data_IF_671252593359
#
_entry.id   IF_671252593359
#
_cell.length_a   1.000
_cell.length_b   1.000
_cell.length_c   1.000
_cell.angle_alpha   90.00
_cell.angle_beta   90.00
_cell.angle_gamma   90.00
#
_symmetry.space_group_name_H-M   'P 1'
#
loop_
_entity.id
_entity.type
_entity.pdbx_description
1 polymer ?
#
# COMPACT_ATOMS: atom_id res chain seq x y z
N UNK A 1 6.75 4.17 23.39
CA UNK A 1 6.82 4.70 22.10
C UNK A 1 6.67 5.66 21.87
N UNK A 2 7.15 6.40 21.18
CA UNK A 2 6.86 7.83 20.27
C UNK A 2 6.09 7.73 19.23
N UNK A 3 5.38 8.60 18.84
CA UNK A 3 4.10 8.53 17.66
C UNK A 3 4.70 8.98 16.51
N UNK A 4 4.35 8.02 15.29
CA UNK A 4 4.52 8.85 14.61
C UNK A 4 3.63 9.44 13.76
N UNK A 5 4.34 10.61 13.50
CA UNK A 5 3.30 11.72 12.81
C UNK A 5 2.83 11.47 11.61
N UNK A 6 3.42 10.22 10.53
CA UNK A 6 2.88 9.90 9.55
C UNK A 6 1.47 8.84 9.62
N UNK A 7 1.45 8.48 10.85
CA UNK A 7 0.39 7.31 11.04
C UNK A 7 -0.59 8.13 12.00
N UNK A 8 -0.54 9.00 12.83
CA UNK A 8 -1.25 10.08 14.06
C UNK A 8 -1.34 11.39 14.04
N UNK A 9 -2.14 11.95 13.48
CA UNK A 9 -2.29 13.73 13.75
C UNK A 9 -1.39 13.95 15.20
N UNK A 10 -1.70 13.16 16.02
CA UNK A 10 -0.40 13.40 17.36
C UNK A 10 -0.46 12.18 18.44
N UNK A 11 0.28 12.70 19.62
CA UNK A 11 0.01 11.38 20.58
C UNK A 11 -0.47 11.27 20.95
N UNK A 12 -1.62 9.82 21.06
CA UNK A 12 -2.77 9.26 21.87
C UNK A 12 -3.93 10.02 21.02
N UNK A 13 -3.35 10.46 19.51
CA UNK A 13 -4.43 11.51 18.72
C UNK A 13 -5.62 10.35 18.01
N UNK A 14 -6.23 11.02 16.68
CA UNK A 14 -6.90 10.64 15.89
C UNK A 14 -5.66 9.76 15.04
N UNK A 15 -6.17 8.92 13.97
CA UNK A 15 -4.98 8.35 13.01
C UNK A 15 -5.37 9.54 11.69
N UNK A 16 -4.04 9.78 10.58
CA UNK A 16 -3.67 10.20 10.02
C UNK A 16 -4.67 9.95 8.88
N UNK A 17 -5.17 11.31 8.38
CA UNK A 17 -6.31 11.14 6.85
C UNK A 17 -5.87 9.77 5.74
N UNK A 18 -4.25 10.02 5.65
CA UNK A 18 -4.06 9.16 4.62
C UNK A 18 -4.52 7.66 5.24
N UNK A 19 -3.97 7.34 6.61
CA UNK A 19 -4.14 5.59 7.02
C UNK A 19 -5.37 5.29 7.29
N UNK A 20 -6.50 6.75 7.34
CA UNK A 20 -7.82 6.09 7.82
C UNK A 20 -8.68 5.79 6.54
N UNK A 21 -8.05 6.63 5.11
CA UNK A 21 -7.69 6.30 4.13
C UNK A 21 -8.14 4.91 3.56
N UNK A 22 -6.97 4.56 3.83
CA UNK A 22 -6.41 3.06 3.34
C UNK A 22 -7.41 2.07 3.90
N UNK A 23 -7.60 2.47 5.35
CA UNK A 23 -8.66 1.51 6.56
C UNK A 23 -9.99 1.37 6.00
N UNK A 24 -10.28 2.45 5.40
CA UNK A 24 -11.41 2.55 5.01
C UNK A 24 -11.48 1.83 3.14
N UNK A 25 -10.83 1.97 2.66
CA UNK A 25 -10.44 1.04 1.32
C UNK A 25 -10.73 -0.23 1.55
N UNK A 26 -10.65 -0.76 2.39
CA UNK A 26 -10.89 -2.54 2.30
C UNK A 26 -12.73 -2.18 3.00
N UNK A 27 -13.11 -1.02 3.03
CA UNK A 27 -14.92 -1.47 3.35
C UNK A 27 -15.69 -1.77 2.16
N UNK A 28 -14.76 -2.01 1.20
CA UNK A 28 -15.35 -2.40 -0.37
C UNK A 28 -15.61 -4.06 -0.42
N UNK A 29 -14.63 -4.86 0.30
CA UNK A 29 -14.90 -5.75 -0.04
C UNK A 29 -14.80 -6.16 1.51
N UNK A 30 -14.85 -5.77 2.77
CA UNK A 30 -14.51 -6.62 4.41
C UNK A 30 -15.45 -5.66 4.93
N UNK A 31 -16.55 -6.72 5.91
CA UNK A 31 -17.57 -5.85 7.76
C UNK A 31 -16.20 -4.99 8.11
N UNK A 32 -16.99 -4.18 8.85
CA UNK A 32 -16.61 -3.29 9.66
C UNK A 32 -15.97 -4.43 10.89
N UNK A 33 -16.79 -5.39 11.01
CA UNK A 33 -16.29 -6.50 12.33
C UNK A 33 -15.19 -7.12 11.64
N UNK A 34 -14.31 -7.66 10.24
CA UNK A 34 -13.80 -8.00 9.66
C UNK A 34 -12.48 -7.79 10.06
N UNK A 35 -12.47 -6.39 9.41
CA UNK A 35 -11.60 -5.01 9.28
C UNK A 35 -11.34 -4.93 11.45
N UNK A 36 -11.87 -4.58 12.18
CA UNK A 36 -12.20 -4.74 13.67
C UNK A 36 -11.02 -5.98 14.23
N UNK A 37 -11.71 -7.21 13.71
CA UNK A 37 -10.89 -8.28 14.03
C UNK A 37 -9.16 -8.24 13.64
N UNK A 38 -9.02 -8.10 12.45
CA UNK A 38 -7.54 -7.62 11.73
C UNK A 38 -6.55 -6.46 12.58
N UNK A 39 -7.41 -5.33 13.13
CA UNK A 39 -6.66 -4.32 13.95
C UNK A 39 -6.63 -4.12 15.07
N UNK A 40 -7.66 -5.62 15.26
CA UNK A 40 -7.52 -5.46 17.08
C UNK A 40 -8.65 -4.57 17.99
N UNK A 41 -9.91 -4.07 17.21
CA UNK A 41 -10.61 -3.40 18.07
C UNK A 41 -11.91 -4.21 17.13
N UNK A 42 -13.24 -3.43 18.20
CA UNK A 42 -14.47 -3.88 17.84
C UNK A 42 -15.36 -2.98 16.56
N UNK A 43 -15.61 -3.62 15.89
CA UNK A 43 -16.24 -3.62 14.60
C UNK A 43 -17.03 -1.55 14.86
N UNK A 44 -17.73 -1.53 15.78
CA UNK A 44 -18.24 -0.07 16.27
C UNK A 44 -16.81 0.54 16.29
N UNK A 45 -16.42 0.63 17.18
CA UNK A 45 -15.06 1.37 17.40
C UNK A 45 -14.44 1.39 15.83
N UNK A 46 -13.78 0.53 14.93
CA UNK A 46 -13.63 0.88 13.73
C UNK A 46 -14.56 1.91 12.89
N UNK A 47 -15.83 1.70 13.17
CA UNK A 47 -17.10 2.74 12.71
C UNK A 47 -16.63 4.46 13.47
N UNK A 48 -16.15 4.15 14.23
CA UNK A 48 -15.72 5.31 14.81
C UNK A 48 -14.67 6.40 14.46
N UNK A 49 -13.33 5.11 13.95
CA UNK A 49 -12.11 5.56 13.94
C UNK A 49 -12.09 6.63 12.15
N UNK A 50 -13.48 5.69 11.43
CA UNK A 50 -13.62 6.08 10.06
C UNK A 50 -14.01 7.48 9.74
N UNK A 51 -14.91 8.09 11.25
CA UNK A 51 -15.81 8.92 11.33
C UNK A 51 -15.12 10.13 10.46
N UNK A 52 -15.43 10.99 10.02
CA UNK A 52 -14.77 12.16 9.22
C UNK A 52 -14.90 13.41 9.56
N UNK A 53 -16.22 13.58 10.56
CA UNK A 53 -15.92 14.86 11.00
C UNK A 53 -15.29 15.12 12.54
N UNK A 54 -15.16 13.95 13.48
CA UNK A 54 -14.94 13.17 14.38
C UNK A 54 -14.11 12.23 14.55
N UNK A 55 -13.04 12.21 14.45
CA UNK A 55 -12.60 10.58 14.33
C UNK A 55 -12.11 9.95 16.12
N UNK A 56 -12.50 9.03 16.02
CA UNK A 56 -11.62 8.44 17.78
C UNK A 56 -10.47 8.40 17.44
N UNK A 57 -10.12 8.69 18.70
CA UNK A 57 -8.62 8.56 19.30
C UNK A 57 -7.91 7.22 19.74
N UNK A 58 -6.87 6.88 19.19
CA UNK A 58 -6.12 5.82 19.07
C UNK A 58 -4.89 5.78 20.18
N UNK A 59 -4.71 5.01 20.98
CA UNK A 59 -3.16 5.24 21.69
C UNK A 59 -2.32 4.34 21.18
N UNK A 60 -0.91 5.58 20.98
CA UNK A 60 -0.27 4.94 20.05
C UNK A 60 0.65 3.53 20.31
N UNK A 61 0.67 3.29 21.23
CA UNK A 61 0.70 1.65 21.42
C UNK A 61 0.17 0.71 20.86
N UNK A 62 -0.93 1.50 19.81
CA UNK A 62 -1.60 0.53 19.04
C UNK A 62 -1.56 0.58 17.70
N UNK A 63 -0.87 1.91 17.16
CA UNK A 63 0.05 2.12 15.81
C UNK A 63 0.67 1.37 14.86
N UNK A 64 1.54 0.50 15.35
CA UNK A 64 2.39 -0.71 14.74
C UNK A 64 1.27 -1.95 14.53
N UNK A 65 0.81 -2.19 14.83
CA UNK A 65 -0.64 -3.27 14.48
C UNK A 65 -1.36 -2.62 13.62
N UNK A 66 -2.04 -1.95 13.51
CA UNK A 66 -2.89 -1.33 12.77
C UNK A 66 -1.86 -1.20 11.49
N UNK A 67 -0.90 -0.58 11.33
CA UNK A 67 -0.02 -0.04 10.24
C UNK A 67 0.03 -1.39 9.21
N UNK A 68 0.96 -2.54 10.15
CA UNK A 68 0.97 -4.30 9.94
C UNK A 68 -0.20 -4.66 9.48
N UNK A 69 -2.07 -4.51 9.84
CA UNK A 69 -3.04 -4.93 9.41
C UNK A 69 -3.19 -4.61 8.21
N UNK A 70 -3.27 -3.60 8.15
CA UNK A 70 -3.35 -2.56 6.87
C UNK A 70 -2.28 -3.38 5.65
N UNK A 71 -1.46 -3.01 5.73
CA UNK A 71 -0.36 -3.53 4.95
C UNK A 71 -0.48 -5.09 4.81
N UNK A 72 -0.77 -6.10 5.48
CA UNK A 72 -1.18 -7.07 5.07
C UNK A 72 -2.37 -7.62 4.46
N UNK A 73 -3.56 -6.35 4.97
CA UNK A 73 -4.48 -6.29 3.79
C UNK A 73 -4.84 -6.06 2.73
N UNK A 74 -4.08 -4.87 2.49
CA UNK A 74 -3.25 -4.54 1.32
C UNK A 74 -2.60 -5.34 -0.22
N UNK A 75 -1.98 -6.94 0.68
CA UNK A 75 -1.22 -7.63 0.21
C UNK A 75 -2.18 -8.65 -0.41
N UNK A 76 -3.17 -9.01 0.31
CA UNK A 76 -3.90 -9.96 0.25
C UNK A 76 -5.09 -9.64 -0.64
N UNK A 77 -5.40 -7.98 -0.70
CA UNK A 77 -5.99 -7.56 -1.87
C UNK A 77 -5.73 -7.68 -2.97
N UNK A 78 -4.28 -6.92 -3.35
CA UNK A 78 -3.67 -6.99 -4.17
C UNK A 78 -3.16 -8.71 -5.07
N UNK A 79 -3.19 -9.86 -4.26
CA UNK A 79 -2.89 -11.06 -4.81
C UNK A 79 -4.55 -11.67 -5.38
N UNK A 80 -5.42 -10.99 -4.75
CA UNK A 80 -6.84 -11.39 -4.87
C UNK A 80 -7.13 -11.18 -6.34
N UNK A 81 -6.96 -9.40 -7.03
CA UNK A 81 -6.67 -8.55 -7.64
C UNK A 81 -6.13 -9.51 -9.65
N UNK A 82 -5.03 -9.92 -8.58
CA UNK A 82 -3.77 -10.48 -9.80
C UNK A 82 -2.65 -9.65 -9.94
N UNK A 83 -2.74 -8.67 -8.96
CA UNK A 83 -2.00 -7.27 -9.18
C UNK A 83 -0.41 -7.47 -9.07
N UNK A 84 -0.22 -8.55 -7.87
CA UNK A 84 1.04 -9.10 -7.48
C UNK A 84 0.94 -10.15 -8.26
N UNK A 85 2.61 -10.10 -8.85
CA UNK A 85 3.50 -11.06 -9.17
C UNK A 85 4.23 -11.27 -8.05
N UNK A 86 3.48 -12.86 -7.61
CA UNK A 86 4.10 -13.38 -5.97
C UNK A 86 5.83 -12.57 -6.97
N UNK A 87 6.34 -11.90 -4.94
CA UNK A 87 7.59 -11.93 -4.83
C UNK A 87 8.52 -13.08 -5.43
N UNK A 88 9.66 -12.97 -6.15
CA UNK A 88 10.51 -14.08 -6.61
C UNK A 88 10.87 -14.81 -4.79
N UNK A 89 10.61 -15.64 -4.61
CA UNK A 89 10.96 -16.23 -3.08
C UNK A 89 12.31 -16.01 -3.74
N UNK A 90 13.46 -15.45 -2.34
CA UNK A 90 14.78 -15.59 -2.59
C UNK A 90 15.09 -17.07 -2.38
N UNK A 91 15.21 -18.31 -3.57
CA UNK A 91 16.44 -19.04 -3.67
C UNK A 91 17.89 -18.25 -3.85
N UNK A 92 18.77 -18.71 -2.82
CA UNK A 92 20.35 -18.32 -2.82
C UNK A 92 20.95 -18.56 -4.19
N UNK A 93 21.29 -17.57 -4.97
CA UNK A 93 22.09 -17.83 -6.09
C UNK A 93 22.32 -16.57 -6.68
N UNK A 94 23.72 -16.08 -6.69
CA UNK A 94 24.35 -15.16 -7.78
C UNK A 94 23.84 -13.72 -7.80
N UNK A 95 24.79 -12.55 -7.57
CA UNK A 95 24.68 -11.53 -8.51
C UNK A 95 24.52 -11.51 -9.79
N UNK A 96 23.60 -11.53 -10.20
CA UNK A 96 23.30 -10.29 -11.74
C UNK A 96 23.71 -8.88 -11.89
N UNK A 97 24.89 -8.83 -12.46
CA UNK A 97 25.10 -7.84 -12.63
C UNK A 97 24.38 -6.73 -13.31
N UNK A 98 24.54 -5.67 -12.66
CA UNK A 98 23.13 -4.46 -13.00
C UNK A 98 23.76 -4.08 -14.60
N UNK A 99 23.17 -5.16 -15.52
CA UNK A 99 23.32 -4.83 -16.56
C UNK A 99 22.63 -3.09 -16.84
N UNK A 100 23.28 -2.26 -16.95
CA UNK A 100 23.48 -0.72 -17.18
C UNK A 100 22.21 -0.48 -18.83
N UNK A 101 20.42 -0.87 -18.08
CA UNK A 101 19.56 -1.05 -19.54
C UNK A 101 19.81 0.62 -20.15
N UNK A 102 20.43 0.57 -21.31
CA UNK A 102 20.58 1.89 -21.99
C UNK A 102 19.19 2.79 -22.50
N UNK A 103 19.02 3.45 -22.66
CA UNK A 103 17.67 4.51 -22.94
C UNK A 103 17.10 3.69 -24.55
N UNK A 104 18.08 3.01 -24.85
CA UNK A 104 18.07 2.41 -26.42
C UNK A 104 17.37 0.87 -26.18
N UNK A 105 17.35 0.45 -24.64
CA UNK A 105 16.87 -0.76 -24.89
C UNK A 105 15.07 -0.42 -24.49
N UNK A 106 14.70 0.37 -24.15
CA UNK A 106 13.58 0.98 -23.97
C UNK A 106 12.95 0.88 -24.93
N UNK A 107 13.57 1.80 -25.63
CA UNK A 107 12.73 1.76 -27.38
C UNK A 107 12.48 0.83 -28.08
N UNK A 108 12.98 0.20 -28.29
CA UNK A 108 13.23 -0.71 -28.58
C UNK A 108 12.29 -2.12 -28.35
N UNK A 109 12.02 -1.66 -26.77
CA UNK A 109 11.14 -2.91 -26.09
C UNK A 109 9.84 -2.12 -26.71
N UNK A 110 9.06 -0.76 -26.74
CA UNK A 110 8.40 0.02 -26.92
C UNK A 110 7.90 -0.21 -28.83
N UNK A 111 8.77 0.32 -29.10
CA UNK A 111 8.53 -0.15 -30.74
C UNK A 111 8.35 -2.46 -30.99
N UNK A 112 8.41 -2.98 -29.89
CA UNK A 112 8.33 -4.10 -30.33
C UNK A 112 6.60 -4.17 -29.79
N UNK A 113 6.08 -3.38 -29.33
CA UNK A 113 4.87 -3.72 -28.57
C UNK A 113 3.74 -2.95 -29.53
N UNK A 114 4.59 -2.67 -30.82
CA UNK A 114 3.73 -1.60 -31.90
C UNK A 114 3.35 -0.27 -31.29
N UNK A 115 3.65 0.64 -30.24
CA UNK A 115 3.46 2.02 -29.67
C UNK A 115 4.41 2.71 -30.18
N UNK A 116 3.67 3.52 -31.26
CA UNK A 116 4.81 4.77 -31.97
C UNK A 116 4.90 5.98 -30.82
N UNK A 117 6.08 6.14 -30.89
CA UNK A 117 6.01 7.50 -29.45
C UNK A 117 6.50 8.62 -30.65
N UNK A 118 5.46 9.57 -30.61
CA UNK A 118 4.96 10.92 -31.17
C UNK A 118 6.18 11.79 -30.93
N UNK A 119 7.32 11.86 -31.43
CA UNK A 119 8.27 13.32 -31.04
C UNK A 119 9.40 12.52 -30.96
N UNK A 120 9.59 11.73 -31.42
CA UNK A 120 11.63 11.31 -31.29
C UNK A 120 11.51 11.05 -32.83
N UNK A 121 12.12 11.95 -33.31
CA UNK A 121 12.95 12.11 -34.26
C UNK A 121 14.18 11.02 -34.36
N UNK A 122 14.42 10.25 -34.64
CA UNK A 122 15.60 9.32 -34.72
C UNK A 122 16.33 10.22 -36.12
N UNK A 123 17.76 10.91 -35.81
CA UNK A 123 18.52 11.19 -36.71
C UNK A 123 19.44 10.08 -37.22
N UNK A 124 19.45 9.83 -38.23
CA UNK A 124 19.87 8.50 -39.21
C UNK A 124 21.65 8.94 -38.90
#
# INVERSE_FOLDING_TARGET
MDYDEKYQDGKNGPLSKPLRARLSAFRSFSTLADIGKAVGFSGPFVSQILNEKNPARVDSKHIPRIVRAVEDGEAKHAKKLGLINPPLQNGAGTPAPEEKKTLDYYLNAIDALGWKIMGLERKA
#
